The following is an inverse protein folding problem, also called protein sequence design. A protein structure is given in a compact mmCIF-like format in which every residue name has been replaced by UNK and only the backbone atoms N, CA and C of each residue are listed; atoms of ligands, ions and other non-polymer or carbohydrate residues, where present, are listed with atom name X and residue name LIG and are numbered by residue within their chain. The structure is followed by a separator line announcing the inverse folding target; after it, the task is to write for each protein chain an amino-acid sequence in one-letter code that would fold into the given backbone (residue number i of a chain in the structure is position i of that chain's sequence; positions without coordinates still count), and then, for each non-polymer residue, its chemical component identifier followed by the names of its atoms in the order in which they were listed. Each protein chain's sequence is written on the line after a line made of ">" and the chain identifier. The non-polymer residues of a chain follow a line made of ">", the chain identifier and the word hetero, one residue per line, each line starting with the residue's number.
data_IF_410516049227
#
_entry.id   IF_410516049227
#
_cell.length_a   1.000
_cell.length_b   1.000
_cell.length_c   1.000
_cell.angle_alpha   90.00
_cell.angle_beta   90.00
_cell.angle_gamma   90.00
#
_symmetry.space_group_name_H-M   'P 1'
#
loop_
_entity.id
_entity.type
_entity.pdbx_description
1 polymer ?
#
# COMPACT_ATOMS: atom_id res chain seq x y z
N UNK A 1 -19.85 -51.27 -34.82
CA UNK A 1 -18.86 -50.40 -35.09
C UNK A 1 -18.71 -49.61 -34.96
N UNK A 2 -17.24 -49.12 -34.42
CA UNK A 2 -16.70 -47.87 -34.01
C UNK A 2 -17.23 -46.67 -33.16
N UNK A 3 -16.49 -46.63 -32.15
CA UNK A 3 -15.36 -46.09 -32.25
C UNK A 3 -15.26 -44.61 -32.08
N UNK A 4 -15.22 -43.55 -31.24
CA UNK A 4 -14.34 -42.28 -31.16
C UNK A 4 -13.76 -41.64 -29.73
N UNK A 5 -12.60 -42.02 -29.77
CA UNK A 5 -12.04 -41.15 -28.88
C UNK A 5 -12.32 -39.46 -28.65
N UNK A 6 -12.43 -39.62 -27.48
CA UNK A 6 -12.45 -37.63 -26.99
C UNK A 6 -10.99 -38.03 -25.87
N UNK A 7 -10.25 -36.99 -27.11
CA UNK A 7 -9.09 -36.86 -26.16
C UNK A 7 -9.23 -35.54 -25.20
N UNK A 8 -8.81 -35.88 -24.42
CA UNK A 8 -8.59 -34.97 -22.76
C UNK A 8 -7.65 -33.51 -23.39
N UNK A 9 -8.46 -32.39 -23.56
CA UNK A 9 -7.17 -30.87 -23.76
C UNK A 9 -7.81 -30.13 -22.84
N UNK A 10 -7.19 -30.53 -21.82
CA UNK A 10 -7.40 -29.74 -20.10
C UNK A 10 -6.75 -29.63 -19.10
N UNK A 11 -4.84 -30.20 -19.25
CA UNK A 11 -4.26 -30.42 -18.29
C UNK A 11 -3.20 -29.44 -18.60
N UNK A 12 -2.77 -28.44 -19.39
CA UNK A 12 -2.37 -27.65 -20.03
C UNK A 12 -2.09 -25.84 -19.23
N UNK A 13 -3.04 -25.71 -19.29
CA UNK A 13 -3.39 -23.90 -18.91
C UNK A 13 -2.88 -23.88 -17.04
N UNK A 14 -2.87 -24.83 -16.16
CA UNK A 14 -2.74 -24.70 -15.03
C UNK A 14 -1.38 -25.12 -14.40
N UNK A 15 -0.56 -25.55 -15.10
CA UNK A 15 1.09 -25.70 -14.81
C UNK A 15 1.77 -24.73 -14.88
N UNK A 16 1.64 -23.89 -16.56
CA UNK A 16 2.17 -22.48 -17.02
C UNK A 16 1.60 -21.63 -16.17
N UNK A 17 0.83 -21.73 -15.51
CA UNK A 17 0.49 -20.82 -14.48
C UNK A 17 1.11 -19.97 -13.31
N UNK A 18 1.77 -21.29 -12.74
CA UNK A 18 2.14 -20.99 -11.41
C UNK A 18 3.43 -21.30 -11.62
N UNK A 19 4.31 -21.25 -13.38
CA UNK A 19 5.56 -21.22 -13.51
C UNK A 19 5.62 -19.54 -12.91
N UNK A 20 4.85 -19.03 -14.08
CA UNK A 20 4.91 -17.16 -14.15
C UNK A 20 5.08 -16.76 -12.29
N UNK A 21 3.96 -16.78 -11.91
CA UNK A 21 3.65 -16.60 -10.41
C UNK A 21 4.95 -16.95 -9.34
N UNK A 22 5.83 -18.18 -9.92
CA UNK A 22 6.79 -18.60 -8.96
C UNK A 22 7.96 -18.06 -9.26
N UNK A 23 7.93 -17.62 -10.92
CA UNK A 23 9.05 -16.81 -11.39
C UNK A 23 9.05 -15.44 -10.80
N UNK A 24 7.94 -14.86 -10.77
CA UNK A 24 7.77 -13.55 -10.25
C UNK A 24 8.40 -13.19 -8.59
N UNK A 25 8.00 -14.41 -7.87
CA UNK A 25 8.37 -14.22 -6.66
C UNK A 25 9.85 -14.82 -6.74
N UNK A 26 10.28 -15.17 -7.20
CA UNK A 26 11.75 -15.54 -7.04
C UNK A 26 12.85 -14.05 -7.62
N UNK A 27 12.39 -13.41 -8.51
CA UNK A 27 13.10 -12.36 -8.74
C UNK A 27 12.61 -11.75 -7.87
N UNK A 28 11.60 -11.32 -7.10
CA UNK A 28 11.40 -10.30 -6.19
C UNK A 28 11.99 -10.88 -5.09
N UNK A 29 12.37 -12.24 -4.89
CA UNK A 29 13.42 -12.64 -3.51
C UNK A 29 14.42 -12.32 -4.19
N UNK A 30 15.35 -12.37 -5.16
CA UNK A 30 16.43 -12.22 -5.64
C UNK A 30 16.83 -10.52 -5.41
N UNK A 31 16.22 -9.92 -5.79
CA UNK A 31 16.17 -8.61 -5.83
C UNK A 31 15.50 -7.65 -4.39
N UNK A 32 15.04 -8.36 -3.56
CA UNK A 32 14.34 -7.63 -1.90
C UNK A 32 15.43 -7.30 -1.31
N UNK A 33 16.04 -5.83 -0.87
CA UNK A 33 16.87 -4.95 0.06
C UNK A 33 18.43 -5.32 -0.84
N UNK A 34 18.29 -5.26 -2.36
CA UNK A 34 19.64 -5.23 -3.02
C UNK A 34 18.83 -4.07 -4.52
N UNK A 35 19.22 -3.04 -4.47
CA UNK A 35 19.34 -2.22 -5.19
C UNK A 35 20.07 -2.11 -6.35
N UNK A 36 21.11 -3.09 -6.35
CA UNK A 36 22.24 -2.87 -7.16
C UNK A 36 21.17 -4.00 -8.29
N UNK A 37 21.13 -4.99 -7.47
CA UNK A 37 20.18 -5.95 -8.94
C UNK A 37 18.87 -5.43 -9.32
N UNK A 38 18.23 -4.74 -8.59
CA UNK A 38 17.33 -4.47 -9.36
C UNK A 38 17.61 -3.16 -10.46
N UNK A 39 18.70 -2.25 -10.36
CA UNK A 39 19.15 -1.25 -11.57
C UNK A 39 19.89 -2.14 -12.08
N UNK A 40 20.41 -3.43 -12.24
CA UNK A 40 20.92 -4.38 -13.47
C UNK A 40 19.51 -5.05 -14.24
N UNK A 41 18.63 -5.05 -13.45
CA UNK A 41 17.56 -5.62 -14.25
C UNK A 41 16.90 -4.72 -15.01
N UNK A 42 16.93 -3.03 -14.66
CA UNK A 42 16.27 -1.88 -15.41
C UNK A 42 17.25 -2.14 -16.36
N UNK A 43 18.35 -1.63 -16.04
CA UNK A 43 19.35 -1.40 -17.47
C UNK A 43 20.25 -2.20 -18.22
N UNK A 44 20.22 -3.82 -17.82
CA UNK A 44 19.78 -5.15 -18.65
C UNK A 44 19.78 -4.38 -20.13
N UNK A 45 21.18 -5.08 -21.07
CA UNK A 45 20.92 -4.59 -22.01
C UNK A 45 19.71 -5.21 -23.26
N UNK A 46 18.92 -6.37 -22.68
CA UNK A 46 18.12 -7.12 -23.40
C UNK A 46 16.92 -6.33 -23.54
N UNK A 47 16.49 -5.76 -24.39
CA UNK A 47 15.13 -5.31 -24.69
C UNK A 47 13.76 -6.34 -24.46
N UNK A 48 14.29 -7.55 -24.23
CA UNK A 48 13.02 -8.45 -23.97
C UNK A 48 12.96 -8.44 -22.20
N UNK A 49 13.77 -8.03 -21.56
CA UNK A 49 12.96 -7.71 -19.99
C UNK A 49 12.15 -6.32 -19.90
N UNK A 50 12.74 -5.20 -20.58
CA UNK A 50 11.62 -4.00 -21.51
C UNK A 50 10.02 -4.82 -21.68
N UNK A 51 10.07 -5.85 -22.55
CA UNK A 51 8.97 -6.31 -23.40
C UNK A 51 8.42 -7.39 -22.45
N UNK A 52 8.86 -8.06 -21.54
CA UNK A 52 8.39 -8.78 -20.64
C UNK A 52 7.85 -8.03 -19.33
N UNK A 53 8.39 -6.88 -19.00
CA UNK A 53 7.50 -6.20 -18.07
C UNK A 53 6.45 -5.46 -18.57
N UNK A 54 6.65 -4.87 -20.23
CA UNK A 54 5.17 -4.49 -21.02
C UNK A 54 3.68 -5.30 -20.99
N UNK A 55 4.32 -6.72 -21.03
CA UNK A 55 3.46 -7.84 -21.26
C UNK A 55 2.69 -8.18 -19.86
N UNK A 56 3.64 -7.94 -18.56
CA UNK A 56 3.64 -8.14 -17.20
C UNK A 56 2.19 -7.29 -16.54
N UNK A 57 2.30 -5.79 -17.12
CA UNK A 57 1.44 -4.84 -17.11
C UNK A 57 0.16 -5.31 -17.64
N UNK A 58 -0.20 -6.13 -18.47
CA UNK A 58 -1.22 -6.21 -18.92
C UNK A 58 -2.23 -7.87 -18.90
N UNK A 59 -1.77 -8.37 -17.92
CA UNK A 59 -1.78 -9.95 -17.32
C UNK A 59 -3.27 -9.71 -16.41
N UNK A 60 -4.46 -10.26 -16.87
CA UNK A 60 -5.47 -10.24 -16.37
C UNK A 60 -5.96 -11.25 -14.92
N UNK A 61 -5.19 -11.99 -14.79
CA UNK A 61 -4.78 -13.18 -14.15
C UNK A 61 -4.26 -12.33 -12.67
N UNK A 62 -5.48 -12.30 -11.55
CA UNK A 62 -5.32 -12.16 -10.57
C UNK A 62 -4.13 -12.14 -9.45
N UNK A 63 -3.60 -13.85 -9.79
CA UNK A 63 -2.68 -13.82 -8.71
C UNK A 63 -1.29 -13.64 -9.48
N UNK A 64 -1.07 -13.36 -10.84
CA UNK A 64 -0.17 -13.18 -11.64
C UNK A 64 0.14 -11.51 -11.69
N UNK A 65 -0.69 -10.68 -11.46
CA UNK A 65 -1.09 -9.29 -10.81
C UNK A 65 -0.18 -9.59 -9.97
N UNK A 66 -1.11 -9.76 -8.45
CA UNK A 66 -0.16 -9.55 -7.84
C UNK A 66 0.86 -10.03 -7.32
N UNK A 67 1.81 -11.22 -8.17
CA UNK A 67 3.11 -11.81 -7.96
C UNK A 67 3.78 -10.96 -8.37
N UNK A 68 3.73 -10.22 -9.97
CA UNK A 68 3.62 -9.26 -10.64
C UNK A 68 4.45 -7.81 -9.77
N UNK A 69 3.70 -7.18 -8.92
CA UNK A 69 3.09 -6.32 -8.13
C UNK A 69 4.12 -6.37 -7.18
N UNK A 70 4.33 -7.51 -6.33
CA UNK A 70 5.56 -8.19 -6.01
C UNK A 70 6.80 -8.29 -6.06
N UNK A 71 7.08 -8.63 -7.22
CA UNK A 71 8.34 -8.33 -8.05
C UNK A 71 8.73 -7.44 -7.98
N UNK A 72 7.46 -6.33 -8.73
CA UNK A 72 7.78 -4.46 -9.14
C UNK A 72 8.15 -3.75 -7.79
N UNK A 73 7.52 -4.49 -6.91
CA UNK A 73 8.10 -3.71 -5.87
C UNK A 73 9.60 -3.95 -4.75
N UNK A 74 10.15 -5.21 -5.14
CA UNK A 74 11.28 -5.27 -5.18
C UNK A 74 12.46 -5.09 -6.14
N UNK A 75 12.16 -4.45 -7.56
CA UNK A 75 12.87 -3.95 -8.09
C UNK A 75 12.43 -2.39 -8.09
N UNK A 76 12.19 -1.90 -7.18
CA UNK A 76 11.60 -0.25 -7.12
C UNK A 76 12.58 0.33 -5.88
N UNK A 77 13.28 -0.42 -5.11
CA UNK A 77 13.90 -0.44 -4.71
C UNK A 77 15.31 0.41 -4.56
N UNK A 78 15.36 2.20 -4.52
CA UNK A 78 17.00 2.44 -4.54
C UNK A 78 15.85 3.58 -6.09
N UNK A 79 16.85 5.05 -5.46
CA UNK A 79 16.32 6.12 -6.44
C UNK A 79 15.64 5.44 -7.72
N UNK A 80 16.76 5.59 -8.42
CA UNK A 80 16.51 5.71 -10.25
C UNK A 80 15.91 4.05 -10.37
N UNK A 81 15.72 3.23 -9.46
CA UNK A 81 15.01 1.89 -9.74
C UNK A 81 13.58 2.35 -9.55
N UNK A 82 12.91 3.31 -8.40
CA UNK A 82 11.75 3.60 -8.02
C UNK A 82 10.72 4.41 -9.32
N UNK A 83 12.07 5.30 -9.66
CA UNK A 83 11.85 6.28 -11.07
C UNK A 83 11.63 5.58 -12.05
N UNK A 84 12.42 4.10 -12.80
CA UNK A 84 11.66 3.32 -13.69
C UNK A 84 10.33 2.55 -13.56
N UNK A 85 10.15 2.85 -12.20
CA UNK A 85 9.23 1.48 -12.08
C UNK A 85 7.99 2.67 -11.94
N UNK A 86 8.01 4.06 -11.89
CA UNK A 86 7.01 4.84 -11.72
C UNK A 86 6.38 5.33 -13.00
N UNK A 87 7.47 5.29 -13.85
CA UNK A 87 7.08 5.39 -15.18
C UNK A 87 6.78 4.45 -15.94
N UNK A 88 7.20 2.91 -15.48
CA UNK A 88 6.11 1.56 -16.31
C UNK A 88 4.57 2.22 -15.71
N UNK A 89 4.23 2.69 -14.66
CA UNK A 89 3.01 2.45 -14.26
C UNK A 89 1.86 4.34 -14.21
N UNK A 90 3.00 4.98 -15.03
CA UNK A 90 2.50 5.87 -15.67
C UNK A 90 1.83 6.47 -17.29
N UNK A 91 2.28 5.33 -17.90
CA UNK A 91 2.27 4.67 -18.94
C UNK A 91 0.84 5.14 -20.11
N UNK A 92 -0.15 5.10 -19.24
CA UNK A 92 -1.12 5.56 -19.47
C UNK A 92 -1.71 6.40 -20.05
N UNK A 93 -1.36 7.86 -20.08
CA UNK A 93 -1.12 9.22 -19.92
C UNK A 93 -1.52 9.75 -21.30
N UNK A 94 -1.13 9.09 -22.53
CA UNK A 94 -1.27 9.43 -23.86
C UNK A 94 -1.66 8.39 -24.90
N UNK A 95 -2.43 7.30 -24.09
CA UNK A 95 -2.96 5.98 -24.85
C UNK A 95 -3.81 6.78 -25.65
N UNK A 96 -4.06 6.59 -27.17
CA UNK A 96 -5.19 6.71 -28.22
C UNK A 96 -6.56 6.29 -27.66
N UNK A 97 -7.60 6.95 -27.87
CA UNK A 97 -8.78 6.46 -27.64
C UNK A 97 -8.91 5.11 -28.29
N UNK A 98 -9.09 3.81 -27.66
CA UNK A 98 -9.46 2.62 -28.26
C UNK A 98 -8.48 1.55 -28.02
N UNK A 99 -6.79 2.20 -27.53
CA UNK A 99 -5.75 0.92 -27.08
C UNK A 99 -6.46 0.80 -25.90
N UNK A 100 -6.30 -0.86 -26.02
CA UNK A 100 -6.65 -1.38 -24.60
C UNK A 100 -5.93 -0.77 -23.60
N UNK A 101 -6.83 -0.34 -22.56
CA UNK A 101 -6.35 0.46 -21.60
C UNK A 101 -5.14 -0.71 -20.63
N UNK A 102 -4.05 -0.78 -20.22
CA UNK A 102 -3.15 -1.65 -19.70
C UNK A 102 -3.74 -1.50 -18.06
N UNK A 103 -3.60 -2.79 -17.63
CA UNK A 103 -4.46 -3.09 -16.04
C UNK A 103 -3.72 -2.74 -14.95
N UNK A 104 -2.34 -2.63 -15.29
CA UNK A 104 -1.57 -2.41 -13.84
C UNK A 104 -0.36 -0.92 -14.02
N UNK A 105 -1.77 0.14 -13.89
CA UNK A 105 -1.32 1.25 -13.85
C UNK A 105 -1.76 1.92 -12.69
N UNK A 106 -1.23 3.88 -12.28
CA UNK A 106 -1.19 4.30 -11.05
C UNK A 106 -2.74 5.13 -11.49
N UNK A 107 -3.29 5.11 -12.62
CA UNK A 107 -4.47 5.40 -12.90
C UNK A 107 -5.67 4.15 -12.76
N UNK A 108 -5.72 3.25 -12.45
CA UNK A 108 -6.50 1.73 -12.66
C UNK A 108 -6.25 1.79 -10.76
N UNK A 109 -5.04 1.90 -10.20
CA UNK A 109 -5.11 2.05 -8.86
C UNK A 109 -5.85 2.68 -7.88
N UNK A 110 -6.02 4.33 -8.76
CA UNK A 110 -6.53 5.41 -7.90
C UNK A 110 -8.35 4.89 -8.25
N UNK A 111 -8.51 4.71 -9.24
CA UNK A 111 -9.60 4.58 -9.46
C UNK A 111 -10.27 3.43 -8.87
N UNK A 112 -9.52 2.15 -8.87
CA UNK A 112 -9.71 1.02 -7.95
C UNK A 112 -10.51 1.59 -6.57
N UNK A 113 -9.55 2.23 -5.58
CA UNK A 113 -9.14 2.77 -4.42
C UNK A 113 -10.57 3.58 -4.55
N UNK A 114 -10.94 4.59 -5.30
CA UNK A 114 -12.12 5.67 -5.43
C UNK A 114 -13.38 5.03 -5.33
N UNK A 115 -13.68 3.51 -6.22
CA UNK A 115 -14.72 2.68 -6.35
C UNK A 115 -14.88 1.98 -4.87
N UNK A 116 -13.79 1.75 -4.16
CA UNK A 116 -14.09 0.94 -2.91
C UNK A 116 -14.62 2.45 -2.00
N UNK A 117 -14.20 2.92 -1.77
CA UNK A 117 -14.30 4.45 -0.92
C UNK A 117 -15.91 4.28 -1.22
N UNK A 118 -16.51 4.80 -2.48
CA UNK A 118 -17.77 4.98 -2.91
C UNK A 118 -18.85 3.51 -2.39
N UNK A 119 -17.93 2.49 -2.33
CA UNK A 119 -19.06 1.25 -2.31
C UNK A 119 -19.53 1.48 -0.52
N UNK A 120 -18.15 1.85 0.21
CA UNK A 120 -18.06 1.44 1.08
C UNK A 120 -19.00 2.91 2.49
N UNK A 121 -18.85 4.31 1.19
CA UNK A 121 -19.90 5.17 2.04
C UNK A 121 -21.26 4.56 1.53
N UNK A 122 -21.93 4.20 0.49
CA UNK A 122 -23.31 3.66 0.22
C UNK A 122 -23.63 2.66 0.83
N UNK A 123 -23.13 1.70 1.16
CA UNK A 123 -23.13 0.64 1.68
C UNK A 123 -22.48 0.76 3.23
N UNK A 124 -23.39 0.02 4.27
CA UNK A 124 -23.00 -0.06 5.38
C UNK A 124 -22.10 -1.14 5.75
N UNK A 125 -22.43 -2.47 4.72
CA UNK A 125 -21.61 -3.74 5.02
C UNK A 125 -21.13 -4.35 2.98
N UNK A 126 -20.09 -2.83 2.87
CA UNK A 126 -19.61 -3.63 1.68
C UNK A 126 -18.34 -4.56 2.13
N UNK A 127 -18.32 -5.73 1.42
CA UNK A 127 -17.18 -6.60 1.34
C UNK A 127 -16.15 -6.75 0.44
N UNK A 128 -14.76 -6.30 0.46
CA UNK A 128 -13.88 -6.38 -0.14
C UNK A 128 -13.24 -7.85 -0.50
N UNK A 129 -13.48 -8.29 -1.64
CA UNK A 129 -13.38 -10.01 -2.12
C UNK A 129 -11.67 -9.93 -1.88
N UNK A 130 -11.18 -11.31 -1.02
CA UNK A 130 -10.05 -11.89 -0.61
C UNK A 130 -8.95 -11.19 -1.63
N UNK A 131 -9.09 -11.61 -2.68
CA UNK A 131 -8.23 -11.82 -4.14
C UNK A 131 -8.19 -10.39 -4.03
N UNK A 132 -9.18 -9.66 -4.27
CA UNK A 132 -8.63 -7.89 -4.43
C UNK A 132 -8.36 -7.67 -3.66
N UNK A 133 -8.52 -7.74 -2.05
CA UNK A 133 -7.72 -7.25 -1.03
C UNK A 133 -6.30 -7.28 -1.24
N UNK A 134 -5.89 -8.53 -1.49
CA UNK A 134 -4.27 -9.01 -1.72
C UNK A 134 -3.83 -8.05 -2.84
N UNK A 135 -4.64 -8.14 -4.12
CA UNK A 135 -4.21 -7.20 -5.16
C UNK A 135 -3.83 -5.83 -4.25
N UNK A 136 -5.00 -5.53 -3.92
CA UNK A 136 -4.94 -3.53 -3.80
C UNK A 136 -3.57 -3.63 -2.47
N UNK A 137 -2.92 -4.68 -1.44
CA UNK A 137 -2.11 -4.46 -0.81
C UNK A 137 -0.75 -4.42 -1.22
N UNK A 138 -0.79 -5.35 -2.43
CA UNK A 138 0.26 -5.14 -3.45
C UNK A 138 0.42 -4.52 -4.08
N UNK A 139 -0.22 -3.36 -4.75
CA UNK A 139 -0.70 -2.36 -4.92
C UNK A 139 -0.12 -0.97 -4.54
N UNK A 140 -0.67 -1.44 -3.18
CA UNK A 140 0.20 0.40 -1.83
C UNK A 140 1.46 -0.26 -1.63
N UNK A 141 1.99 -1.42 -1.61
CA UNK A 141 3.20 -1.77 -1.38
C UNK A 141 4.28 -1.12 -2.59
N UNK A 142 3.92 -1.37 -3.64
CA UNK A 142 4.75 -0.60 -4.90
C UNK A 142 4.56 0.89 -4.39
N UNK A 143 3.09 1.31 -3.85
CA UNK A 143 3.49 3.02 -3.89
C UNK A 143 4.61 3.07 -2.96
N UNK A 144 4.22 2.85 -1.72
CA UNK A 144 4.94 2.60 -0.83
C UNK A 144 6.39 2.70 -1.01
N UNK A 145 6.98 1.72 -1.72
CA UNK A 145 8.05 1.73 -2.47
C UNK A 145 8.47 2.44 -2.97
N UNK A 146 7.99 3.19 -4.26
CA UNK A 146 8.53 3.89 -4.92
C UNK A 146 8.45 5.61 -4.47
N UNK A 147 7.44 5.80 -3.74
CA UNK A 147 7.46 6.97 -3.06
C UNK A 147 8.34 7.15 -1.86
N UNK A 148 8.61 6.25 -1.16
CA UNK A 148 10.19 6.02 -0.21
C UNK A 148 11.55 6.42 -0.92
N UNK A 149 11.58 5.79 -1.90
CA UNK A 149 12.91 6.16 -2.78
C UNK A 149 13.22 7.15 -3.66
N UNK A 150 12.05 7.45 -4.48
CA UNK A 150 12.10 8.52 -5.07
C UNK A 150 11.35 9.78 -4.94
N UNK A 151 12.41 10.71 -4.22
CA UNK A 151 12.56 11.97 -3.96
C UNK A 151 11.35 13.15 -5.11
N UNK A 152 11.35 12.99 -6.16
CA UNK A 152 10.78 13.70 -7.29
C UNK A 152 9.51 12.83 -8.22
N UNK A 153 9.85 11.38 -7.55
CA UNK A 153 7.75 11.23 -8.04
C UNK A 153 7.65 11.03 -6.50
N UNK A 154 7.60 11.17 -5.61
CA UNK A 154 6.79 11.42 -4.30
C UNK A 154 6.34 12.45 -4.35
N UNK A 155 7.18 13.53 -4.64
CA UNK A 155 6.46 15.21 -5.36
C UNK A 155 5.42 14.87 -6.31
N UNK A 156 5.71 14.64 -6.81
CA UNK A 156 4.71 14.46 -8.41
C UNK A 156 3.39 13.79 -7.52
N UNK A 157 3.46 12.53 -7.19
CA UNK A 157 2.16 11.89 -6.86
C UNK A 157 1.40 12.77 -5.64
N UNK A 158 2.12 13.46 -4.88
CA UNK A 158 1.91 14.15 -3.69
C UNK A 158 0.70 14.58 -4.03
N UNK A 159 1.29 16.00 -5.04
CA UNK A 159 0.60 17.03 -5.61
C UNK A 159 -0.24 16.60 -6.90
N UNK A 160 -0.69 15.23 -7.16
CA UNK A 160 -1.26 14.61 -8.81
C UNK A 160 -2.75 15.24 -7.99
N UNK A 161 -2.76 16.04 -9.03
CA UNK A 161 -4.48 16.63 -9.01
C UNK A 161 -5.67 15.87 -9.20
N UNK A 162 -5.74 14.59 -10.20
CA UNK A 162 -6.50 13.46 -10.29
C UNK A 162 -6.73 12.36 -9.26
N UNK A 163 -5.46 12.01 -9.08
CA UNK A 163 -5.15 10.82 -8.76
C UNK A 163 -5.68 11.28 -7.00
N UNK A 164 -5.23 12.27 -6.49
CA UNK A 164 -5.73 13.14 -4.83
C UNK A 164 -5.27 11.51 -3.97
N UNK A 165 -3.36 10.92 -4.19
CA UNK A 165 -2.87 10.05 -3.35
C UNK A 165 -3.28 9.84 -1.83
N UNK A 166 -3.52 11.02 -1.61
CA UNK A 166 -3.15 11.27 0.38
C UNK A 166 -4.64 11.16 0.48
N UNK A 167 -5.62 12.31 -0.11
CA UNK A 167 -6.85 12.29 0.53
C UNK A 167 -7.92 10.89 0.48
N UNK A 168 -7.33 9.73 -0.52
CA UNK A 168 -7.54 8.88 -0.94
C UNK A 168 -7.54 7.69 -0.08
N UNK A 169 -5.91 7.92 0.72
CA UNK A 169 -5.54 7.21 1.07
C UNK A 169 -5.81 7.16 2.74
N UNK A 170 -6.56 8.83 3.27
CA UNK A 170 -6.71 8.92 4.32
C UNK A 170 -8.67 8.21 4.24
N UNK A 171 -9.27 8.78 3.10
CA UNK A 171 -10.86 8.08 2.89
C UNK A 171 -10.57 6.92 3.26
N UNK A 172 -9.98 5.56 2.29
CA UNK A 172 -10.13 4.36 2.27
C UNK A 172 -9.57 3.94 4.18
N UNK A 173 -8.66 4.28 4.47
CA UNK A 173 -8.25 4.28 5.93
C UNK A 173 -9.75 4.47 6.98
N UNK A 174 -10.23 5.65 6.50
CA UNK A 174 -11.81 5.91 7.23
C UNK A 174 -13.11 5.03 7.22
N UNK A 175 -12.90 3.75 5.62
CA UNK A 175 -13.62 2.46 5.37
C UNK A 175 -13.59 1.73 6.82
N UNK A 176 -14.45 1.04 6.54
CA UNK A 176 -14.13 -0.20 7.81
C UNK A 176 -13.56 -1.95 6.99
N UNK A 177 -12.45 -1.17 6.66
CA UNK A 177 -12.06 -2.46 6.01
C UNK A 177 -10.64 -3.24 6.98
N UNK A 178 -10.21 -4.19 6.48
CA UNK A 178 -9.65 -4.94 7.25
C UNK A 178 -8.11 -4.78 7.99
N UNK A 179 -7.76 -4.99 8.81
CA UNK A 179 -6.74 -4.10 9.55
C UNK A 179 -5.61 -4.36 9.08
N UNK A 180 -4.79 -5.29 8.14
CA UNK A 180 -3.96 -5.88 6.72
C UNK A 180 -3.93 -4.91 6.39
N UNK A 181 -5.32 -4.73 5.27
CA UNK A 181 -5.16 -3.33 4.55
C UNK A 181 -5.09 -1.81 5.01
N UNK A 182 -5.04 -1.84 6.34
CA UNK A 182 -5.12 -0.35 7.18
C UNK A 182 -3.56 -0.52 7.05
N UNK A 183 -2.85 -1.48 7.70
CA UNK A 183 -1.77 -1.04 8.10
C UNK A 183 -0.96 -0.80 6.37
N UNK A 184 -1.30 -1.33 5.75
CA UNK A 184 -0.60 -1.10 4.28
C UNK A 184 -0.81 0.41 3.81
N UNK A 185 -1.84 1.07 4.09
CA UNK A 185 -2.35 2.45 3.99
C UNK A 185 -1.80 3.07 4.38
N UNK A 186 -1.27 2.69 6.19
CA UNK A 186 -0.63 3.78 6.78
C UNK A 186 0.93 3.68 6.67
N UNK A 187 1.59 2.17 5.62
CA UNK A 187 2.86 2.49 5.56
C UNK A 187 2.78 2.89 4.35
N UNK A 188 1.68 2.96 2.86
CA UNK A 188 1.60 3.80 2.10
C UNK A 188 1.98 5.70 2.76
N UNK A 189 0.82 5.89 3.61
CA UNK A 189 0.79 7.58 3.93
C UNK A 189 2.24 7.82 4.46
N UNK A 190 2.96 7.12 5.30
CA UNK A 190 4.43 6.93 5.85
C UNK A 190 5.33 7.30 4.85
N UNK A 191 5.29 6.35 3.78
CA UNK A 191 6.53 6.54 2.66
C UNK A 191 6.47 8.09 2.19
N UNK A 192 5.35 8.67 1.94
CA UNK A 192 5.47 10.07 1.81
C UNK A 192 6.16 10.55 2.83
N UNK A 193 6.16 10.52 4.59
CA UNK A 193 6.61 11.27 5.03
C UNK A 193 8.50 11.21 5.11
N UNK A 194 9.20 10.24 4.43
CA UNK A 194 10.30 10.63 4.24
C UNK A 194 10.51 11.54 3.62
N UNK A 195 11.85 12.07 4.39
CA UNK A 195 12.48 13.43 4.39
C UNK A 195 13.90 13.16 3.16
N UNK A 196 13.67 14.25 2.89
CA UNK A 196 14.54 14.49 1.22
C UNK A 196 15.10 15.68 1.82
N UNK A 197 15.57 16.24 2.98
CA UNK A 197 16.15 17.61 3.37
C UNK A 197 15.51 19.19 2.30
N UNK A 198 14.59 19.01 1.20
CA UNK A 198 13.95 19.91 0.67
C UNK A 198 12.48 20.70 1.77
N UNK A 199 12.49 21.73 1.22
CA UNK A 199 10.94 22.31 2.13
C UNK A 199 9.71 21.86 1.55
N UNK A 200 10.03 21.19 0.37
CA UNK A 200 8.48 20.33 -0.32
C UNK A 200 8.40 19.28 0.63
N UNK A 201 9.45 18.69 1.21
CA UNK A 201 9.20 17.25 2.00
C UNK A 201 8.70 17.82 3.51
N UNK A 202 9.10 19.43 3.90
CA UNK A 202 9.03 19.68 5.33
C UNK A 202 7.07 20.02 5.25
N UNK A 203 7.08 20.29 4.15
CA UNK A 203 5.25 20.70 3.33
C UNK A 203 4.84 19.62 3.30
N UNK A 204 5.00 18.58 3.04
CA UNK A 204 4.48 17.28 2.90
C UNK A 204 3.87 16.26 4.34
N UNK A 205 5.19 16.40 5.60
CA UNK A 205 5.11 15.86 6.72
C UNK A 205 3.68 16.92 7.39
N UNK A 206 3.88 18.70 7.25
CA UNK A 206 2.99 18.97 7.79
C UNK A 206 1.59 19.02 7.67
N UNK A 207 1.03 18.76 6.04
CA UNK A 207 0.10 18.16 5.83
C UNK A 207 -0.39 16.75 6.03
N UNK A 208 0.09 16.27 5.85
CA UNK A 208 0.04 14.43 6.60
C UNK A 208 -0.04 14.46 7.95
N UNK A 209 0.60 15.20 8.60
CA UNK A 209 -0.08 15.83 10.17
C UNK A 209 -1.26 16.15 10.02
N UNK A 210 -1.94 17.39 9.76
CA UNK A 210 -2.81 18.03 9.92
C UNK A 210 -4.05 16.84 9.21
N UNK A 211 -4.00 15.98 8.21
CA UNK A 211 -4.47 15.37 7.94
C UNK A 211 -4.82 14.00 9.05
N UNK A 212 -4.26 13.52 9.43
CA UNK A 212 -4.04 12.68 10.57
C UNK A 212 -4.90 13.16 11.91
N UNK A 213 -4.30 14.34 11.92
CA UNK A 213 -5.76 14.80 13.00
C UNK A 213 -7.02 14.72 12.64
N UNK A 214 -7.25 15.21 11.34
CA UNK A 214 -8.37 15.33 10.96
C UNK A 214 -9.24 14.35 10.68
N UNK A 215 -8.83 13.31 10.51
CA UNK A 215 -9.07 11.94 10.16
C UNK A 215 -9.90 11.35 11.57
N UNK A 216 -9.66 11.91 12.35
CA UNK A 216 -9.79 11.01 13.86
C UNK A 216 -8.96 9.70 14.52
N UNK A 217 -7.95 9.22 13.16
CA UNK A 217 -7.20 8.53 13.55
C UNK A 217 -6.59 8.65 14.96
N UNK A 218 -5.84 10.07 15.10
CA UNK A 218 -4.62 9.84 16.75
C UNK A 218 -5.45 11.08 17.68
N UNK A 219 -6.74 11.53 17.26
CA UNK A 219 -7.31 12.55 18.21
C UNK A 219 -8.41 12.29 18.42
N UNK A 220 -9.23 12.31 19.34
CA UNK A 220 -10.66 12.35 19.75
C UNK A 220 -11.13 13.56 18.77
N UNK A 221 -12.18 13.29 17.94
CA UNK A 221 -13.06 14.06 17.42
C UNK A 221 -14.75 13.89 17.89
N UNK A 222 -15.34 15.07 18.21
CA UNK A 222 -16.63 14.98 18.78
C UNK A 222 -17.01 14.30 19.82
N UNK A 223 -15.99 14.14 20.91
CA UNK A 223 -15.88 12.83 22.05
C UNK A 223 -15.83 11.67 21.83
N UNK A 224 -16.25 11.05 20.68
CA UNK A 224 -15.37 9.22 20.36
C UNK A 224 -13.84 9.23 20.80
N UNK A 225 -13.79 8.04 20.81
CA UNK A 225 -12.20 8.09 21.00
C UNK A 225 -11.26 7.99 20.01
N UNK A 226 -9.85 8.13 20.09
CA UNK A 226 -9.44 8.00 18.72
C UNK A 226 -9.35 6.74 17.73
N UNK A 227 -9.94 7.01 16.55
CA UNK A 227 -10.39 5.62 15.86
C UNK A 227 -9.39 4.74 15.93
N UNK A 228 -7.82 4.58 15.62
CA UNK A 228 -7.00 4.04 16.16
C UNK A 228 -6.49 3.45 17.56
N UNK A 229 -7.24 4.07 18.75
CA UNK A 229 -7.23 3.24 19.84
C UNK A 229 -8.69 2.33 20.14
N UNK A 230 -9.45 2.45 19.50
CA UNK A 230 -11.24 1.89 19.19
C UNK A 230 -10.56 0.36 18.66
N UNK A 231 -9.83 0.56 17.50
CA UNK A 231 -9.57 -0.66 16.48
C UNK A 231 -8.23 -1.59 17.35
N UNK A 232 -7.28 -1.01 18.45
CA UNK A 232 -6.59 -1.87 19.01
C UNK A 232 -7.61 -2.41 19.98
N UNK A 233 -8.25 -1.21 21.06
CA UNK A 233 -8.70 -2.48 21.97
C UNK A 233 -10.11 -3.54 21.31
N UNK A 234 -10.76 -3.35 20.64
CA UNK A 234 -11.95 -4.03 20.17
C UNK A 234 -11.56 -4.87 18.79
N UNK A 235 -10.77 -5.01 18.03
CA UNK A 235 -10.19 -5.90 16.70
C UNK A 235 -8.90 -6.45 17.48
N UNK A 236 -7.88 -5.57 17.13
CA UNK A 236 -6.23 -5.96 17.34
C UNK A 236 -6.06 -6.71 18.49
N UNK A 237 -6.49 -6.80 19.47
CA UNK A 237 -6.16 -7.08 21.41
C UNK A 237 -6.71 -8.08 20.98
N UNK A 238 -8.28 -8.41 20.13
CA UNK A 238 -9.16 -10.06 20.36
C UNK A 238 -8.35 -10.78 19.45
N UNK A 239 -7.46 -10.28 18.64
CA UNK A 239 -6.68 -11.04 17.49
C UNK A 239 -5.31 -11.48 18.21
N UNK A 240 -5.39 -11.07 19.09
CA UNK A 240 -3.54 -11.13 19.52
C UNK A 240 -2.68 -10.54 18.23
N UNK A 241 -3.02 -9.85 17.15
CA UNK A 241 -2.12 -9.76 16.36
C UNK A 241 -2.25 -7.93 16.07
N UNK A 242 -1.78 -7.08 15.60
CA UNK A 242 -1.19 -5.75 15.63
C UNK A 242 -1.10 -4.90 14.10
N UNK A 243 -1.17 -5.59 13.49
CA UNK A 243 -0.48 -4.51 11.80
C UNK A 243 -0.83 -3.63 12.05
N UNK A 244 -2.00 -2.56 12.35
CA UNK A 244 -2.50 -1.41 12.08
C UNK A 244 -1.90 -0.64 12.99
N UNK A 245 -1.93 -1.11 14.23
CA UNK A 245 -0.97 -0.19 15.13
C UNK A 245 0.35 0.12 14.92
N UNK A 246 1.07 -0.99 14.65
CA UNK A 246 2.70 -0.73 14.29
C UNK A 246 2.63 0.04 13.02
N UNK A 247 1.97 -0.35 11.85
CA UNK A 247 2.11 0.66 10.83
C UNK A 247 1.87 2.33 11.52
N UNK A 248 0.96 2.43 12.19
CA UNK A 248 0.81 3.83 12.68
C UNK A 248 2.18 4.53 13.34
N UNK A 249 2.59 3.45 14.70
CA UNK A 249 3.47 3.79 15.15
C UNK A 249 4.54 3.93 14.26
N UNK A 250 5.03 3.57 13.36
CA UNK A 250 5.91 3.73 12.50
C UNK A 250 5.86 5.11 11.87
N UNK A 251 4.02 5.32 11.12
CA UNK A 251 4.01 6.52 10.86
C UNK A 251 4.16 7.98 11.89
N UNK A 252 3.85 7.52 12.89
CA UNK A 252 3.64 8.78 13.78
C UNK A 252 4.87 8.90 13.95
N UNK A 253 6.23 7.82 14.28
CA UNK A 253 7.86 8.13 14.45
C UNK A 253 8.43 8.83 13.30
N UNK A 254 7.86 8.58 11.91
CA UNK A 254 8.24 9.55 10.63
C UNK A 254 8.13 11.10 10.72
N UNK A 255 6.74 11.35 11.72
CA UNK A 255 6.14 12.39 11.01
C UNK A 255 6.80 13.23 12.51
N UNK A 256 6.78 13.03 13.63
CA UNK A 256 6.69 13.77 14.84
C UNK A 256 7.98 14.82 15.09
N UNK A 257 9.04 14.05 14.71
CA UNK A 257 10.37 14.82 14.70
C UNK A 257 10.62 16.19 14.13
N UNK A 258 9.69 16.29 13.06
CA UNK A 258 9.90 17.08 12.05
C UNK A 258 8.08 18.33 12.00
N UNK A 259 7.40 18.06 13.24
CA UNK A 259 6.02 19.00 13.35
C UNK A 259 6.59 20.00 14.43
N UNK A 260 6.17 21.14 14.56
CA UNK A 260 6.03 22.22 15.15
C UNK A 260 5.56 21.28 16.92
N UNK A 261 7.14 21.78 17.77
CA UNK A 261 6.66 21.17 19.41
C UNK A 261 5.17 21.34 20.44
N UNK A 262 4.56 22.84 19.73
CA UNK A 262 3.56 23.00 20.44
C UNK A 262 2.18 22.16 19.88
N UNK A 263 2.78 21.30 18.27
CA UNK A 263 1.03 20.92 18.81
C UNK A 263 1.67 19.51 18.21
N UNK A 264 2.83 19.19 18.81
CA UNK A 264 3.22 17.61 18.76
C UNK A 264 2.46 17.19 20.30
N UNK A 265 3.05 17.93 21.48
CA UNK A 265 2.89 17.52 22.72
C UNK A 265 1.42 17.24 23.25
N UNK A 266 0.56 17.93 22.55
CA UNK A 266 -0.99 17.92 22.83
C UNK A 266 -1.60 16.61 22.97
N UNK A 267 -1.21 16.08 21.73
CA UNK A 267 -1.95 14.86 20.12
C UNK A 267 -1.17 13.73 21.10
N UNK A 268 0.31 13.68 20.84
CA UNK A 268 1.24 12.06 21.71
C UNK A 268 0.98 12.22 23.18
N UNK A 269 0.56 13.55 23.77
CA UNK A 269 0.35 12.81 25.15
C UNK A 269 -1.40 12.06 25.38
N UNK A 270 -2.04 13.26 24.76
CA UNK A 270 -3.25 12.83 24.83
C UNK A 270 -3.23 11.21 23.98
N UNK A 271 -2.90 10.51 22.83
CA UNK A 271 -2.87 9.62 22.50
C UNK A 271 -2.35 8.08 23.65
N UNK A 272 -1.03 8.65 24.08
CA UNK A 272 -0.30 8.04 25.40
C UNK A 272 -1.32 7.73 26.31
N UNK A 273 -2.26 8.87 26.81
CA UNK A 273 -2.80 9.09 27.85
C UNK A 273 -3.41 7.92 27.78
N UNK A 274 -4.40 8.34 26.88
CA UNK A 274 -5.50 7.35 26.33
C UNK A 274 -5.12 5.21 26.13
N UNK A 275 -3.86 5.41 25.09
CA UNK A 275 -3.84 4.50 24.57
C UNK A 275 -2.97 3.83 26.43
N UNK A 276 -2.60 4.36 27.04
CA UNK A 276 -1.59 3.66 28.45
C UNK A 276 -2.59 2.92 29.66
N UNK A 277 -3.78 3.65 29.26
CA UNK A 277 -5.20 3.24 30.54
C UNK A 277 -5.53 2.08 30.60
N UNK A 278 -6.39 0.59 29.87
CA UNK A 278 -6.88 -0.16 30.00
C UNK A 278 -5.58 -1.47 30.90
N UNK A 279 -4.88 -1.38 29.89
CA UNK A 279 -4.28 -3.48 29.78
C UNK A 279 -2.69 -3.32 30.62
N UNK A 280 -2.23 -1.82 31.28
CA UNK A 280 -1.21 -1.75 32.33
C UNK A 280 -1.13 -2.10 33.04
N UNK A 281 -2.85 -1.83 33.62
CA UNK A 281 -3.37 -2.04 35.43
C UNK A 281 -3.85 -3.26 35.54
N UNK A 282 -4.01 -4.12 34.10
CA UNK A 282 -4.76 -5.57 34.45
C UNK A 282 -3.87 -7.06 34.12
N UNK A 283 -2.42 -6.34 33.95
CA UNK A 283 -1.59 -7.49 34.21
C UNK A 283 -0.64 -7.55 35.92
N UNK A 284 -1.03 -6.92 36.37
CA UNK A 284 -0.28 -6.53 38.58
C UNK A 284 -1.01 -7.35 39.32
N UNK A 285 -2.55 -7.94 38.73
CA UNK A 285 -3.66 -8.62 39.88
C UNK A 285 -3.67 -10.09 39.54
N UNK A 286 -2.39 -10.77 38.99
CA UNK A 286 -2.50 -12.34 39.08
C UNK A 286 -1.38 -13.29 39.31
N UNK A 287 -0.74 -12.42 40.38
CA UNK A 287 0.54 -13.08 41.19
C UNK A 287 0.11 -12.73 42.46
N UNK A 288 -1.28 -13.24 43.11
CA UNK A 288 -0.91 -13.41 44.50
C UNK A 288 -1.97 -14.17 44.97
N UNK A 289 -2.73 -15.74 44.84
CA UNK A 289 -2.94 -16.81 45.57
C UNK A 289 -2.52 -17.85 45.07
#
# INVERSE_FOLDING_TARGET
>A
SLGSSGTGAGGAPLARRYDIEAFFDLVALLCRGRPESGLAFWQGPDRRISRFLLWAVDTRELGQQRAFLGMLASLAEGEQCAAYAHALLEHDAGAPAGSERRLVTWTRLFEWMAHYIEAFQRHAVAVMPPDELVLLRAFLNVLATVVRYSAATRDALFWHKEYMPVDRLFSLYACAVPMDLKAAILRAIGAFAVQSGTSTSARIVTVLWERLNLSGAVRSVRGEPPRALYELENVECVHGRYPSTHALVDLLSAIVPHVAPASQADTLVAYMRDASLPWWHSGRNSTTA
#
